data_IF_497065373036
#
_entry.id   IF_497065373036
#
_cell.length_a   1.000
_cell.length_b   1.000
_cell.length_c   1.000
_cell.angle_alpha   90.00
_cell.angle_beta   90.00
_cell.angle_gamma   90.00
#
_symmetry.space_group_name_H-M   'P 1'
#
loop_
_entity.id
_entity.type
_entity.pdbx_description
1 polymer ?
#
# COMPACT_ATOMS: atom_id res chain seq x y z
N UNK A 1 -11.02 20.28 22.92
CA UNK A 1 -10.61 19.20 23.87
C UNK A 1 -10.30 18.16 22.20
N UNK A 2 -11.78 18.10 21.64
CA UNK A 2 -12.09 17.09 20.34
C UNK A 2 -10.64 16.82 19.50
N UNK A 3 -10.09 18.18 18.88
CA UNK A 3 -9.43 18.23 17.85
C UNK A 3 -7.98 17.54 17.95
N UNK A 4 -6.89 17.69 19.19
CA UNK A 4 -5.89 16.99 19.31
C UNK A 4 -5.88 15.35 19.28
N UNK A 5 -7.40 15.06 20.27
CA UNK A 5 -7.37 13.79 20.24
C UNK A 5 -7.54 12.85 18.77
N UNK A 6 -8.37 13.63 18.27
CA UNK A 6 -8.71 13.15 16.45
C UNK A 6 -7.36 13.62 15.70
N UNK A 7 -6.71 14.33 15.91
CA UNK A 7 -5.40 14.33 14.96
C UNK A 7 -4.17 13.01 15.35
N UNK A 8 -3.97 12.66 17.31
CA UNK A 8 -3.26 11.61 17.32
C UNK A 8 -4.15 10.28 16.85
N UNK A 9 -5.26 9.99 16.88
CA UNK A 9 -5.81 9.29 16.27
C UNK A 9 -5.66 9.16 14.67
N UNK A 10 -5.66 10.36 14.00
CA UNK A 10 -5.25 10.28 12.72
C UNK A 10 -3.27 9.86 12.53
N UNK A 11 -2.94 10.04 13.02
CA UNK A 11 -1.41 9.89 13.31
C UNK A 11 -1.06 8.65 13.21
N UNK A 12 -2.06 8.06 14.61
CA UNK A 12 -1.91 6.54 14.62
C UNK A 12 -2.23 5.53 13.59
N UNK A 13 -3.05 5.94 12.91
CA UNK A 13 -3.82 5.23 11.69
C UNK A 13 -2.69 5.75 10.39
N UNK A 14 -2.18 6.89 10.04
CA UNK A 14 -1.19 6.79 9.05
C UNK A 14 -0.04 6.28 9.24
N UNK A 15 0.69 6.06 9.82
CA UNK A 15 1.82 4.91 10.55
C UNK A 15 1.60 3.30 10.33
N UNK A 16 0.25 3.34 10.16
CA UNK A 16 -0.03 1.67 10.08
C UNK A 16 -0.46 1.94 8.25
N UNK A 17 -1.35 2.87 8.35
CA UNK A 17 -1.07 2.84 6.43
C UNK A 17 0.36 2.53 5.92
N UNK A 18 1.61 3.14 6.31
CA UNK A 18 2.54 3.32 5.86
C UNK A 18 3.33 2.45 5.97
N UNK A 19 3.13 1.09 7.18
CA UNK A 19 3.42 0.07 7.45
C UNK A 19 2.74 -0.92 6.25
N UNK A 20 1.52 -0.46 6.06
CA UNK A 20 0.48 -1.68 5.08
C UNK A 20 1.73 -0.97 3.52
N UNK A 21 2.06 -0.12 3.37
CA UNK A 21 2.58 0.19 1.51
C UNK A 21 3.89 -0.22 1.82
N UNK A 22 4.70 -0.36 2.89
CA UNK A 22 5.92 -0.56 2.93
C UNK A 22 6.09 -2.38 2.78
N UNK A 23 4.71 -3.14 2.81
CA UNK A 23 4.68 -4.30 2.94
C UNK A 23 4.42 -4.55 1.35
N UNK A 24 3.21 -3.78 0.98
CA UNK A 24 2.36 -3.50 -0.37
C UNK A 24 3.63 -4.02 -1.23
N UNK A 25 4.70 -2.87 -1.46
CA UNK A 25 5.70 -2.78 -1.85
C UNK A 25 6.87 -4.01 -2.29
N UNK A 26 7.25 -4.58 -1.20
CA UNK A 26 7.86 -5.75 -0.66
C UNK A 26 7.53 -6.90 -1.68
N UNK A 27 6.12 -7.09 -1.43
CA UNK A 27 5.00 -7.91 -2.18
C UNK A 27 4.88 -7.73 -3.33
N UNK A 28 5.12 -6.59 -4.09
CA UNK A 28 5.55 -6.37 -5.68
C UNK A 28 6.66 -6.87 -6.33
N UNK A 29 7.48 -7.08 -5.52
CA UNK A 29 9.02 -7.33 -5.51
C UNK A 29 9.11 -8.84 -5.59
N UNK A 30 8.69 -9.78 -4.28
CA UNK A 30 8.19 -10.80 -4.81
C UNK A 30 7.58 -11.73 -5.99
N UNK A 31 6.18 -10.81 -5.99
CA UNK A 31 5.62 -11.63 -7.27
C UNK A 31 6.13 -11.44 -8.43
N UNK A 32 6.97 -10.40 -8.52
CA UNK A 32 7.82 -10.09 -9.87
C UNK A 32 8.81 -11.50 -10.02
N UNK A 33 9.63 -11.25 -8.86
CA UNK A 33 10.84 -12.37 -8.67
C UNK A 33 10.31 -13.88 -9.39
N UNK A 34 8.67 -14.36 -8.84
CA UNK A 34 7.96 -15.55 -8.44
C UNK A 34 7.64 -16.10 -10.17
N UNK A 35 7.01 -14.96 -10.55
CA UNK A 35 6.92 -14.96 -11.97
C UNK A 35 7.58 -15.47 -12.86
N UNK A 36 8.73 -14.84 -12.77
CA UNK A 36 9.72 -14.78 -13.65
C UNK A 36 10.77 -16.41 -13.40
N UNK A 37 10.98 -16.51 -12.17
CA UNK A 37 11.03 -17.70 -11.88
C UNK A 37 10.45 -18.85 -12.15
N UNK A 38 8.73 -18.93 -12.15
CA UNK A 38 7.69 -19.74 -12.87
C UNK A 38 7.99 -19.91 -13.97
N UNK A 39 8.05 -19.01 -14.73
CA UNK A 39 8.16 -18.58 -16.28
C UNK A 39 9.10 -19.40 -16.90
N UNK A 40 10.15 -18.56 -16.29
CA UNK A 40 11.56 -18.98 -17.40
C UNK A 40 12.44 -20.14 -16.22
N UNK A 41 12.58 -20.61 -15.43
CA UNK A 41 13.32 -21.73 -15.17
C UNK A 41 12.01 -22.85 -14.89
N UNK A 42 11.02 -22.79 -14.53
CA UNK A 42 10.35 -24.12 -13.99
C UNK A 42 9.56 -24.55 -15.29
N UNK A 43 9.19 -23.78 -16.44
CA UNK A 43 8.54 -23.52 -18.10
C UNK A 43 7.16 -24.01 -17.59
N UNK A 44 6.64 -23.23 -16.25
CA UNK A 44 5.16 -23.75 -15.83
C UNK A 44 4.08 -22.11 -16.42
N UNK A 45 3.73 -21.81 -17.44
CA UNK A 45 3.11 -20.68 -18.06
C UNK A 45 1.77 -20.81 -17.04
N UNK A 46 1.27 -21.46 -17.17
CA UNK A 46 -0.01 -21.28 -16.15
C UNK A 46 0.04 -20.99 -15.09
N UNK A 47 1.03 -21.18 -14.35
CA UNK A 47 1.32 -20.76 -12.92
C UNK A 47 1.77 -19.46 -12.80
N UNK A 48 2.47 -18.92 -13.43
CA UNK A 48 3.02 -18.02 -14.08
C UNK A 48 2.48 -16.90 -14.37
N UNK A 49 0.94 -17.15 -15.26
CA UNK A 49 0.08 -16.09 -15.77
C UNK A 49 -0.77 -15.76 -14.30
N UNK A 50 -1.09 -16.61 -13.62
CA UNK A 50 -1.55 -16.91 -12.55
C UNK A 50 -1.44 -15.62 -11.31
N UNK A 51 0.39 -15.89 -11.14
CA UNK A 51 0.93 -14.89 -10.13
C UNK A 51 1.13 -13.40 -11.22
N UNK A 52 1.46 -13.37 -12.22
CA UNK A 52 1.30 -12.14 -12.91
C UNK A 52 -0.20 -11.22 -12.37
N UNK A 53 -1.45 -12.24 -12.50
CA UNK A 53 -2.51 -11.86 -12.14
C UNK A 53 -2.71 -10.85 -10.66
N UNK A 54 -2.42 -12.19 -9.55
CA UNK A 54 -1.27 -11.64 -8.78
C UNK A 54 -0.66 -9.82 -8.48
N UNK A 55 0.23 -10.07 -9.33
CA UNK A 55 0.85 -8.95 -9.04
C UNK A 55 0.36 -7.78 -9.74
N UNK A 56 -0.73 -7.74 -10.57
CA UNK A 56 -1.91 -6.65 -11.10
C UNK A 56 -2.82 -6.34 -10.02
N UNK A 57 -3.25 -7.54 -8.98
CA UNK A 57 -3.87 -6.69 -7.66
C UNK A 57 -3.41 -6.25 -6.82
N UNK A 58 -1.84 -6.59 -6.61
CA UNK A 58 -1.33 -6.27 -5.51
C UNK A 58 -0.72 -4.75 -5.83
N UNK A 59 -0.37 -4.73 -7.18
CA UNK A 59 0.15 -3.30 -7.88
C UNK A 59 -1.20 -2.22 -7.69
N UNK A 60 -2.13 -2.65 -7.92
CA UNK A 60 -3.70 -1.25 -8.29
C UNK A 60 -3.76 -1.47 -6.30
N UNK A 61 -3.51 -2.44 -5.37
CA UNK A 61 -3.72 -1.98 -4.20
C UNK A 61 -2.54 -0.75 -3.38
N UNK A 62 -1.41 -1.17 -3.98
CA UNK A 62 0.19 -0.51 -3.12
C UNK A 62 -0.89 1.22 -4.21
N UNK A 63 -1.18 1.00 -5.42
CA UNK A 63 -1.35 2.66 -5.62
C UNK A 63 -2.62 3.14 -5.03
N UNK A 64 -3.56 2.00 -4.33
CA UNK A 64 -4.26 2.51 -3.98
C UNK A 64 -4.49 2.94 -2.37
N UNK A 65 -3.09 2.14 -1.71
CA UNK A 65 -2.66 2.90 0.02
C UNK A 65 -2.17 3.62 -0.39
N UNK A 66 -1.04 4.36 -1.51
CA UNK A 66 -0.46 5.78 -2.01
C UNK A 66 -1.36 7.00 -1.57
N UNK A 67 -2.22 6.46 -2.44
CA UNK A 67 -3.98 7.60 -2.51
C UNK A 67 -4.11 8.41 -1.41
N UNK A 68 -4.50 6.98 -1.07
CA UNK A 68 -5.23 6.79 0.57
C UNK A 68 -4.20 7.68 1.94
N UNK A 69 -3.38 7.76 2.00
CA UNK A 69 -2.43 8.26 2.94
C UNK A 69 -2.42 9.64 2.28
N UNK A 70 -1.93 10.09 0.81
CA UNK A 70 -1.89 11.25 0.55
C UNK A 70 -2.99 12.30 0.99
N UNK A 71 -3.83 11.73 0.79
CA UNK A 71 -5.75 12.02 0.98
C UNK A 71 -5.75 12.34 2.78
N UNK A 72 -5.32 11.33 3.39
CA UNK A 72 -5.47 11.21 4.91
C UNK A 72 -4.31 12.75 5.19
N UNK A 73 -3.26 12.38 5.22
CA UNK A 73 -2.28 13.36 4.89
C UNK A 73 -2.81 14.78 4.85
N UNK A 74 -3.57 15.07 3.96
CA UNK A 74 -4.17 16.67 3.75
C UNK A 74 -5.11 16.66 4.91
N UNK A 75 -5.78 15.64 4.95
CA UNK A 75 -7.08 15.90 5.72
C UNK A 75 -6.70 16.62 7.28
N UNK A 76 -5.74 15.52 7.70
CA UNK A 76 -4.89 15.70 8.91
C UNK A 76 -4.65 17.56 8.77
N UNK A 77 -3.48 17.93 8.13
CA UNK A 77 -2.92 18.77 8.24
C UNK A 77 -4.14 20.07 8.03
N UNK A 78 -4.99 19.97 7.19
CA UNK A 78 -6.41 20.80 7.59
C UNK A 78 -6.96 20.62 8.45
N UNK A 79 -7.26 19.63 9.25
CA UNK A 79 -7.82 20.09 10.65
C UNK A 79 -6.71 20.40 11.72
N UNK A 80 -5.23 20.63 11.71
CA UNK A 80 -4.17 20.83 12.25
C UNK A 80 -4.40 22.49 11.89
N UNK A 81 -4.61 22.51 10.86
CA UNK A 81 -4.75 24.15 10.47
C UNK A 81 -5.67 25.00 11.19
N UNK A 82 -7.11 24.59 11.02
CA UNK A 82 -8.29 24.78 11.39
C UNK A 82 -8.19 25.39 13.15
N UNK A 83 -7.43 23.91 13.65
CA UNK A 83 -7.57 24.00 15.09
C UNK A 83 -6.45 24.96 15.82
N UNK A 84 -5.53 25.22 14.70
CA UNK A 84 -4.06 26.09 15.09
C UNK A 84 -4.60 27.57 15.37
#
# INVERSE_FOLDING_TARGET
METTDKISQMRAHLEQFKEMQHRAKIRLERLAELSMEIEDKLREKDFADRVSELFGIAANFEEKIDNLIFDYEIERNRIQNEGA
#
